data_IF_485080887640
#
_entry.id   IF_485080887640
#
_cell.length_a   1.000
_cell.length_b   1.000
_cell.length_c   1.000
_cell.angle_alpha   90.00
_cell.angle_beta   90.00
_cell.angle_gamma   90.00
#
_symmetry.space_group_name_H-M   'P 1'
#
loop_
_entity.id
_entity.type
_entity.pdbx_description
1 polymer ?
#
# COMPACT_ATOMS: atom_id res chain seq x y z
N UNK A 1 -15.29 17.65 15.89
CA UNK A 1 -14.12 18.18 14.92
C UNK A 1 -14.22 19.42 14.58
N UNK A 2 -13.79 20.94 14.49
CA UNK A 2 -14.35 22.22 14.05
C UNK A 2 -13.52 21.95 12.39
N UNK A 3 -14.61 22.41 11.60
CA UNK A 3 -14.62 21.63 9.89
C UNK A 3 -13.31 22.72 9.22
N UNK A 4 -13.25 24.18 9.88
CA UNK A 4 -12.52 24.90 8.81
C UNK A 4 -10.98 25.24 9.74
N UNK A 5 -11.03 25.08 11.11
CA UNK A 5 -9.32 24.69 11.17
C UNK A 5 -8.77 23.40 10.88
N UNK A 6 -9.38 22.49 10.74
CA UNK A 6 -8.94 20.99 10.43
C UNK A 6 -8.93 21.50 8.61
N UNK A 7 -10.10 21.49 7.72
CA UNK A 7 -9.27 22.20 6.32
C UNK A 7 -7.99 23.01 6.16
N UNK A 8 -7.79 24.03 7.12
CA UNK A 8 -6.49 24.78 6.93
C UNK A 8 -5.74 23.59 7.32
N UNK A 9 -5.30 22.96 8.21
CA UNK A 9 -4.55 21.94 8.70
C UNK A 9 -3.83 20.86 7.48
N UNK A 10 -5.31 20.73 6.93
CA UNK A 10 -4.73 19.49 6.02
C UNK A 10 -4.35 20.21 4.76
N UNK A 11 -4.64 21.76 4.26
CA UNK A 11 -4.44 22.59 3.41
C UNK A 11 -2.88 22.80 3.14
N UNK A 12 -2.15 23.12 4.79
CA UNK A 12 -1.06 23.24 5.49
C UNK A 12 -0.57 22.22 4.85
N UNK A 13 -0.80 20.72 4.65
CA UNK A 13 0.14 19.72 5.07
C UNK A 13 -0.11 19.03 3.57
N UNK A 14 -0.96 19.72 2.53
CA UNK A 14 -0.91 19.12 1.39
C UNK A 14 -0.18 20.19 0.69
N UNK A 15 0.10 21.09 1.36
CA UNK A 15 0.99 22.33 0.36
C UNK A 15 2.92 21.56 0.51
N UNK A 16 2.89 20.87 1.00
CA UNK A 16 4.35 20.00 1.26
C UNK A 16 4.62 19.09 0.25
N UNK A 17 5.55 18.93 -0.53
CA UNK A 17 5.55 17.91 -1.62
C UNK A 17 6.81 16.53 -1.42
N UNK A 18 6.30 16.18 -0.40
CA UNK A 18 6.77 15.26 0.57
C UNK A 18 7.06 13.80 -0.42
N UNK A 19 7.57 14.14 -1.56
CA UNK A 19 8.15 13.00 -2.55
C UNK A 19 9.12 11.91 -2.29
N UNK A 20 9.38 10.98 -2.30
CA UNK A 20 10.43 10.01 -1.77
C UNK A 20 12.01 10.59 -2.16
N UNK A 21 12.31 11.54 -2.98
CA UNK A 21 13.40 12.26 -3.60
C UNK A 21 13.63 13.53 -2.34
N UNK A 22 12.50 13.84 -1.80
CA UNK A 22 13.01 15.20 -0.49
C UNK A 22 12.71 14.82 0.96
N UNK A 23 14.06 14.85 1.15
CA UNK A 23 13.68 14.17 2.60
C UNK A 23 13.48 15.40 3.79
N UNK A 24 13.94 16.42 3.21
CA UNK A 24 13.23 17.97 4.53
C UNK A 24 11.80 17.91 4.33
N UNK A 25 11.34 17.61 2.87
CA UNK A 25 9.52 17.55 3.34
C UNK A 25 9.10 16.32 3.42
N UNK A 26 9.95 15.12 3.41
CA UNK A 26 8.90 13.81 4.09
C UNK A 26 9.45 14.62 5.78
N UNK A 27 10.54 14.92 6.31
CA UNK A 27 10.37 15.56 7.59
C UNK A 27 9.74 16.29 8.47
N UNK A 28 9.28 17.72 6.92
CA UNK A 28 8.55 18.73 7.33
C UNK A 28 6.95 18.06 7.50
N UNK A 29 6.62 17.06 6.44
CA UNK A 29 5.19 16.81 6.34
C UNK A 29 4.86 15.48 7.71
N UNK A 30 5.86 15.02 8.29
CA UNK A 30 5.44 14.05 9.42
C UNK A 30 5.46 14.64 10.46
N UNK A 31 7.00 15.94 10.35
CA UNK A 31 6.22 16.88 11.71
C UNK A 31 5.38 17.57 11.90
N UNK A 32 4.45 18.47 10.92
CA UNK A 32 3.31 18.67 10.30
C UNK A 32 2.10 17.59 11.50
N UNK A 33 1.61 16.53 11.26
CA UNK A 33 0.86 15.74 11.73
C UNK A 33 1.60 15.45 13.23
N UNK A 34 2.59 15.07 13.32
CA UNK A 34 3.05 14.84 15.05
C UNK A 34 2.64 15.76 15.49
N UNK A 35 3.15 17.15 15.42
CA UNK A 35 2.44 18.75 15.94
C UNK A 35 1.16 19.01 16.00
N UNK A 36 0.24 18.57 14.98
CA UNK A 36 -0.92 18.51 15.15
C UNK A 36 -1.42 17.42 16.12
N UNK A 37 -1.23 16.34 16.61
CA UNK A 37 -1.37 15.50 17.52
C UNK A 37 -0.93 16.03 18.73
N UNK A 38 -0.07 16.42 18.52
CA UNK A 38 0.22 16.81 19.90
C UNK A 38 -0.35 17.69 21.06
N UNK A 39 -0.95 18.44 22.30
CA UNK A 39 0.32 17.82 23.37
C UNK A 39 0.00 16.86 24.38
N UNK A 40 0.98 16.45 24.46
CA UNK A 40 0.97 15.41 25.93
C UNK A 40 0.92 13.71 25.63
N UNK A 41 1.70 13.31 24.30
CA UNK A 41 1.82 12.01 23.86
C UNK A 41 3.82 12.07 23.46
N UNK A 42 4.10 10.82 24.33
CA UNK A 42 5.64 10.46 23.74
C UNK A 42 5.46 10.48 22.23
N UNK A 43 6.45 10.98 21.65
CA UNK A 43 6.80 10.26 20.02
C UNK A 43 7.89 10.13 19.87
N UNK A 44 7.90 8.57 19.84
CA UNK A 44 9.43 7.40 19.37
C UNK A 44 9.15 8.04 17.56
N UNK A 45 10.59 7.72 17.07
CA UNK A 45 11.20 8.52 15.99
C UNK A 45 11.87 7.40 14.91
N UNK A 46 11.87 6.79 14.16
CA UNK A 46 12.39 6.06 13.52
C UNK A 46 13.01 6.76 12.30
N UNK A 47 13.91 6.00 11.40
CA UNK A 47 14.95 6.38 10.17
C UNK A 47 15.31 5.43 9.86
N UNK A 48 15.34 4.99 8.59
CA UNK A 48 15.60 4.28 8.17
C UNK A 48 15.96 4.28 6.28
N UNK A 49 16.59 4.06 5.89
CA UNK A 49 16.95 4.77 4.22
C UNK A 49 16.77 5.85 4.02
N UNK A 50 16.89 6.72 4.80
CA UNK A 50 16.63 8.30 4.94
C UNK A 50 15.36 8.82 4.88
N UNK A 51 14.29 7.42 5.24
CA UNK A 51 12.51 7.95 5.45
C UNK A 51 12.32 7.60 6.68
N UNK A 52 11.93 8.92 7.30
CA UNK A 52 11.65 9.66 8.67
C UNK A 52 10.50 8.93 9.14
N UNK A 53 10.19 7.63 10.19
CA UNK A 53 8.78 7.65 10.74
C UNK A 53 8.62 8.21 12.31
N UNK A 54 7.35 7.52 12.86
CA UNK A 54 6.98 8.29 14.09
C UNK A 54 5.91 7.10 14.41
N UNK A 55 6.09 6.92 15.88
CA UNK A 55 5.08 6.17 16.59
C UNK A 55 4.37 7.21 17.83
N UNK A 56 3.31 7.65 17.83
CA UNK A 56 3.00 8.58 19.35
C UNK A 56 2.13 7.57 20.25
N UNK A 57 2.06 7.51 21.35
CA UNK A 57 1.49 6.90 22.43
C UNK A 57 1.06 7.57 23.92
N UNK A 58 0.10 7.30 24.54
CA UNK A 58 0.39 7.99 25.85
C UNK A 58 1.20 6.74 26.78
N UNK A 59 1.96 8.01 27.87
CA UNK A 59 2.85 7.41 28.56
C UNK A 59 4.41 6.92 28.03
N UNK A 60 4.18 5.44 28.69
CA UNK A 60 5.17 4.48 28.28
C UNK A 60 4.72 3.41 27.00
N UNK A 61 5.75 3.09 26.49
CA UNK A 61 5.34 2.51 25.50
C UNK A 61 5.03 1.10 26.04
N UNK A 62 4.11 0.38 25.28
CA UNK A 62 3.79 -0.63 25.46
C UNK A 62 4.01 -1.91 24.90
N UNK A 63 4.33 -2.97 25.27
CA UNK A 63 4.56 -4.07 24.16
C UNK A 63 3.81 -4.32 23.05
N UNK A 64 2.70 -4.22 23.06
CA UNK A 64 1.27 -4.22 22.09
C UNK A 64 0.34 -3.41 22.54
N UNK A 65 -0.13 -2.78 21.43
CA UNK A 65 -1.32 -1.75 21.46
C UNK A 65 -2.58 -3.05 20.99
N UNK A 66 -3.86 -2.07 21.83
CA UNK A 66 -4.99 -2.53 21.54
C UNK A 66 -4.99 -2.25 19.93
N UNK A 67 -5.02 -0.76 19.59
CA UNK A 67 -5.28 -0.45 18.13
C UNK A 67 -4.31 0.59 17.63
N UNK A 68 -4.02 0.35 16.62
CA UNK A 68 -2.89 1.06 15.58
C UNK A 68 -3.66 1.44 14.86
N UNK A 69 -3.36 3.56 14.87
CA UNK A 69 -4.27 3.78 13.24
C UNK A 69 -2.99 4.10 12.91
N UNK A 70 -2.51 3.78 11.29
CA UNK A 70 -1.74 3.84 10.52
C UNK A 70 -2.23 5.01 9.17
N UNK A 71 -1.06 5.52 9.03
CA UNK A 71 -1.07 6.35 8.20
C UNK A 71 0.35 7.18 7.41
N UNK A 72 0.85 7.02 6.16
CA UNK A 72 1.51 7.73 5.29
C UNK A 72 1.37 9.06 5.05
N UNK A 73 2.14 10.10 4.66
CA UNK A 73 2.87 11.22 4.39
C UNK A 73 3.39 11.59 3.34
N UNK A 74 3.90 10.67 2.83
CA UNK A 74 4.89 10.48 1.21
C UNK A 74 3.71 10.46 0.78
N UNK A 75 3.89 11.08 -0.88
CA UNK A 75 3.04 11.30 -2.21
C UNK A 75 4.19 11.06 -3.16
N UNK A 76 3.22 10.26 -4.15
CA UNK A 76 4.03 10.08 -5.56
C UNK A 76 3.90 11.19 -6.51
N UNK A 77 5.37 11.58 -7.27
CA UNK A 77 5.91 12.76 -7.89
C UNK A 77 4.63 13.32 -8.56
N UNK A 78 4.60 14.80 -8.92
CA UNK A 78 3.51 15.47 -9.34
C UNK A 78 4.06 17.01 -9.67
N UNK A 79 3.22 17.34 -10.71
CA UNK A 79 3.16 19.06 -11.30
C UNK A 79 3.28 19.88 -9.85
N UNK A 80 4.22 20.85 -9.85
CA UNK A 80 4.18 21.76 -8.68
C UNK A 80 2.92 22.75 -8.53
N UNK A 81 1.61 22.57 -9.62
CA UNK A 81 0.33 23.34 -9.42
C UNK A 81 -0.23 22.40 -8.43
N UNK A 82 -0.07 21.10 -8.44
CA UNK A 82 -1.25 20.77 -7.61
C UNK A 82 -0.35 20.55 -5.87
N UNK A 83 1.01 20.94 -5.69
CA UNK A 83 1.27 21.53 -4.67
C UNK A 83 0.52 22.80 -3.99
N UNK A 84 -0.70 23.53 -4.76
CA UNK A 84 -0.82 24.59 -4.04
C UNK A 84 -2.42 24.44 -4.03
N UNK A 85 -2.50 23.21 -3.13
CA UNK A 85 -4.16 22.93 -2.41
C UNK A 85 -5.21 24.33 -2.39
N UNK A 86 -6.43 23.65 -3.08
CA UNK A 86 -7.54 24.79 -3.55
C UNK A 86 -8.97 23.90 -2.77
N UNK A 87 -10.08 24.62 -2.73
CA UNK A 87 -11.36 24.00 -2.20
C UNK A 87 -11.94 24.24 -3.11
N UNK A 88 -12.76 23.52 -3.92
CA UNK A 88 -13.96 23.95 -4.76
C UNK A 88 -15.09 22.96 -4.42
N UNK A 89 -15.93 23.73 -3.78
CA UNK A 89 -17.14 23.28 -3.11
C UNK A 89 -17.05 22.18 -2.13
N UNK A 90 -17.28 20.67 -2.23
CA UNK A 90 -17.29 19.61 -1.18
C UNK A 90 -15.83 18.90 -1.47
N UNK A 91 -15.08 19.56 -2.62
CA UNK A 91 -13.58 18.39 -2.73
C UNK A 91 -12.58 19.82 -2.60
N UNK A 92 -11.64 19.06 -1.95
CA UNK A 92 -10.26 19.80 -1.42
C UNK A 92 -9.33 18.77 -2.15
N UNK A 93 -8.78 19.74 -3.30
CA UNK A 93 -7.91 19.27 -4.53
C UNK A 93 -6.60 19.83 -3.80
N UNK A 94 -5.78 18.65 -4.59
CA UNK A 94 -4.29 18.69 -3.86
C UNK A 94 -3.67 17.21 -3.94
N UNK A 95 -2.42 16.63 -4.08
CA UNK A 95 -1.50 15.93 -3.85
C UNK A 95 -1.27 15.43 -2.50
N UNK A 96 -1.85 14.34 -2.63
CA UNK A 96 -2.03 13.60 -1.29
C UNK A 96 -3.41 13.54 -0.42
N UNK A 97 -4.28 14.49 -1.11
CA UNK A 97 -5.42 15.14 -0.49
C UNK A 97 -6.45 13.64 -0.25
N UNK A 98 -6.16 12.59 -1.60
CA UNK A 98 -7.21 11.73 -1.28
C UNK A 98 -6.01 10.21 -0.81
N UNK A 99 -4.86 10.06 -0.94
CA UNK A 99 -3.86 9.33 -0.90
C UNK A 99 -2.92 9.76 0.15
N UNK A 100 -2.25 10.18 1.11
CA UNK A 100 -3.61 9.37 2.53
C UNK A 100 -3.36 10.62 3.59
N UNK A 101 -2.91 12.07 3.57
CA UNK A 101 -2.64 13.23 4.06
C UNK A 101 -3.62 13.09 4.87
N UNK A 102 -4.46 13.75 4.22
CA UNK A 102 -6.55 14.09 4.77
C UNK A 102 -6.61 13.42 5.52
N UNK A 103 -7.01 11.55 5.68
CA UNK A 103 -7.35 10.68 6.42
C UNK A 103 -6.30 10.47 7.09
N UNK A 104 -4.43 11.11 7.03
CA UNK A 104 -3.74 10.83 8.37
C UNK A 104 -3.98 11.99 9.85
N UNK A 105 -4.43 13.03 9.07
CA UNK A 105 -5.08 14.05 9.55
C UNK A 105 -5.81 13.60 10.75
N UNK A 106 -7.31 12.98 10.41
CA UNK A 106 -8.28 12.62 10.74
C UNK A 106 -7.86 11.72 11.67
N UNK A 107 -6.95 10.57 12.04
CA UNK A 107 -6.66 9.31 12.79
C UNK A 107 -5.93 10.17 13.90
N UNK A 108 -4.72 11.52 13.32
CA UNK A 108 -3.93 12.23 14.08
C UNK A 108 -5.08 12.73 15.02
N UNK A 109 -6.26 13.45 14.82
CA UNK A 109 -7.06 14.18 15.51
C UNK A 109 -7.82 13.32 16.52
N UNK A 110 -8.51 11.99 16.23
CA UNK A 110 -9.16 10.67 16.55
C UNK A 110 -7.87 10.33 18.00
N UNK A 111 -6.98 10.26 17.55
CA UNK A 111 -5.91 9.87 18.47
C UNK A 111 -5.54 11.08 19.58
N UNK A 112 -5.59 12.26 19.20
CA UNK A 112 -5.26 13.60 19.93
C UNK A 112 -6.54 13.57 21.20
N UNK A 113 -7.72 13.33 20.78
CA UNK A 113 -9.16 13.39 21.47
C UNK A 113 -8.76 12.44 22.75
N UNK A 114 -8.65 10.81 21.96
CA UNK A 114 -9.07 10.45 22.82
C UNK A 114 -7.71 8.92 23.40
N UNK A 115 -6.27 9.04 22.85
CA UNK A 115 -5.88 8.01 23.47
C UNK A 115 -5.06 8.40 24.82
N UNK A 116 -5.15 9.14 25.26
CA UNK A 116 -4.93 9.79 27.02
C UNK A 116 -6.03 9.21 27.97
N UNK A 117 -7.79 9.11 27.06
CA UNK A 117 -8.79 8.45 28.23
C UNK A 117 -9.43 7.06 27.68
N UNK A 118 -8.63 6.42 26.90
CA UNK A 118 -9.12 5.16 26.50
C UNK A 118 -8.31 3.74 27.60
N UNK A 119 -9.39 3.07 27.94
CA UNK A 119 -8.90 2.40 28.79
C UNK A 119 -7.71 1.45 28.65
N UNK A 120 -7.20 1.50 27.47
CA UNK A 120 -6.40 0.54 26.60
C UNK A 120 -5.56 1.09 25.81
N UNK A 121 -4.32 0.64 25.25
CA UNK A 121 -3.13 1.30 24.61
C UNK A 121 -3.62 1.83 23.12
N UNK A 122 -3.26 2.74 22.88
CA UNK A 122 -3.67 3.23 21.22
C UNK A 122 -2.54 3.82 20.76
N UNK A 123 -2.14 3.28 19.66
CA UNK A 123 -1.20 4.04 18.85
C UNK A 123 -0.97 4.82 17.51
N UNK A 124 -0.39 5.30 17.35
CA UNK A 124 -0.71 5.81 15.79
C UNK A 124 0.51 6.09 15.35
N UNK A 125 1.04 5.58 14.08
CA UNK A 125 1.79 5.11 13.46
C UNK A 125 2.01 5.94 12.27
N UNK A 126 2.68 7.14 11.97
CA UNK A 126 3.03 8.00 11.24
C UNK A 126 4.59 7.28 10.16
N UNK A 127 4.54 7.14 8.41
CA UNK A 127 5.12 6.55 8.20
C UNK A 127 5.28 7.74 6.75
N UNK A 128 6.30 7.41 5.86
CA UNK A 128 6.73 8.55 4.87
C UNK A 128 7.67 7.71 3.62
N UNK A 129 7.14 6.28 2.99
CA UNK A 129 7.36 5.41 1.96
C UNK A 129 6.65 4.38 1.69
N UNK A 130 5.46 4.98 2.24
CA UNK A 130 4.74 3.64 1.87
C UNK A 130 4.31 3.59 0.05
N UNK A 131 4.56 4.83 -0.72
CA UNK A 131 4.58 4.87 -2.07
C UNK A 131 5.97 4.39 -2.80
N UNK A 132 6.64 4.31 -2.20
CA UNK A 132 8.18 3.49 -2.62
C UNK A 132 8.38 2.11 -1.94
N UNK A 133 6.91 1.80 -1.85
CA UNK A 133 7.50 0.33 -0.96
C UNK A 133 7.27 -0.14 0.84
N UNK A 134 6.85 0.82 1.44
CA UNK A 134 6.81 0.94 2.90
C UNK A 134 7.54 0.33 3.47
N UNK A 135 9.33 -0.27 2.96
CA UNK A 135 9.93 -0.99 3.57
C UNK A 135 11.14 -0.24 4.89
N UNK A 136 10.99 1.19 4.89
CA UNK A 136 11.69 1.86 5.87
C UNK A 136 10.54 2.25 6.71
N UNK A 137 9.59 2.66 6.33
CA UNK A 137 8.34 3.13 7.52
C UNK A 137 8.02 1.91 7.91
N UNK A 138 6.57 1.30 7.79
CA UNK A 138 5.63 0.40 8.70
C UNK A 138 6.45 -0.86 8.35
N UNK A 139 7.53 -1.58 7.91
CA UNK A 139 7.85 -2.86 8.15
C UNK A 139 9.14 -2.79 8.69
N UNK A 140 10.22 -1.40 9.08
CA UNK A 140 11.26 -0.87 9.61
C UNK A 140 10.49 -0.70 11.03
N UNK A 141 9.49 0.02 11.37
CA UNK A 141 8.84 0.10 13.13
C UNK A 141 8.28 -1.69 13.22
N UNK A 142 7.60 -2.35 12.60
CA UNK A 142 7.15 -3.70 13.19
C UNK A 142 8.78 -4.72 13.49
N UNK A 143 9.66 -4.06 12.91
CA UNK A 143 10.96 -5.10 12.93
C UNK A 143 11.69 -4.58 14.37
N UNK A 144 11.18 -2.99 14.74
CA UNK A 144 11.76 -2.56 15.69
C UNK A 144 10.66 -2.18 17.12
N UNK A 145 9.84 -3.81 16.75
CA UNK A 145 9.05 -3.96 17.87
C UNK A 145 7.84 -3.23 18.16
N UNK A 146 6.93 -2.57 17.64
CA UNK A 146 5.65 -1.90 17.15
C UNK A 146 4.95 -3.48 16.55
N UNK A 147 4.04 -3.68 17.56
CA UNK A 147 3.01 -4.52 17.48
C UNK A 147 1.98 -4.00 18.09
N UNK A 148 0.82 -4.77 17.59
CA UNK A 148 -0.74 -4.35 18.14
C UNK A 148 -2.29 -5.68 17.60
N UNK A 149 -3.12 -5.37 18.34
CA UNK A 149 -3.98 -6.78 18.14
C UNK A 149 -4.89 -6.71 16.60
N UNK A 150 -5.17 -4.74 16.35
CA UNK A 150 -5.61 -4.89 15.30
C UNK A 150 -5.29 -3.49 14.47
N UNK A 151 -5.21 -3.27 13.30
CA UNK A 151 -4.62 -2.05 12.70
C UNK A 151 -5.54 -0.97 11.77
N UNK A 152 -5.75 0.05 11.68
CA UNK A 152 -6.97 0.63 10.95
C UNK A 152 -5.43 1.43 9.85
N UNK A 153 -5.03 0.99 8.69
CA UNK A 153 -4.75 1.81 7.71
C UNK A 153 -5.39 3.29 6.95
N UNK A 154 -5.50 4.70 7.47
CA UNK A 154 -6.48 5.31 6.79
C UNK A 154 -6.48 5.32 5.28
N UNK A 155 -6.35 4.84 4.50
CA UNK A 155 -5.85 5.25 3.40
C UNK A 155 -7.28 4.97 2.37
N UNK A 156 -7.63 5.53 1.24
CA UNK A 156 -8.61 6.34 0.60
C UNK A 156 -9.83 4.72 0.04
N UNK A 157 -10.73 5.00 0.77
CA UNK A 157 -11.89 3.32 0.58
C UNK A 157 -13.31 4.39 0.40
N UNK A 158 -13.59 5.28 0.63
CA UNK A 158 -14.99 6.50 0.56
C UNK A 158 -15.50 5.62 2.12
N UNK A 159 -15.27 5.43 3.13
CA UNK A 159 -15.11 4.62 4.50
C UNK A 159 -16.14 2.94 3.91
N UNK A 160 -15.89 2.26 3.05
CA UNK A 160 -16.10 1.07 2.79
C UNK A 160 -14.69 0.46 3.22
N UNK A 161 -14.43 -1.00 3.61
CA UNK A 161 -13.49 -1.21 4.39
C UNK A 161 -12.63 -2.17 3.71
N UNK A 162 -11.39 -1.99 3.17
CA UNK A 162 -10.81 -2.84 2.57
C UNK A 162 -9.64 -3.91 3.45
N UNK A 163 -10.40 -5.55 3.01
CA UNK A 163 -9.67 -6.53 3.78
C UNK A 163 -8.57 -7.21 3.33
N UNK A 164 -8.60 -7.14 1.95
CA UNK A 164 -7.87 -7.77 1.17
C UNK A 164 -6.74 -6.91 0.30
N UNK A 165 -5.72 -7.15 0.13
CA UNK A 165 -5.46 -6.54 -1.36
C UNK A 165 -4.06 -7.27 -2.12
N UNK A 166 -3.84 -7.33 -3.85
CA UNK A 166 -3.08 -8.34 -3.93
C UNK A 166 -1.55 -7.90 -3.61
N UNK A 167 -0.57 -9.21 -3.62
CA UNK A 167 0.98 -9.38 -3.40
C UNK A 167 1.33 -8.96 -5.12
N UNK A 168 2.64 -8.38 -4.99
CA UNK A 168 3.23 -8.46 -5.76
C UNK A 168 5.00 -8.66 -6.33
N UNK A 169 4.86 -9.64 -7.77
CA UNK A 169 6.29 -9.95 -8.05
C UNK A 169 6.76 -9.05 -8.97
N UNK A 170 8.17 -8.22 -9.07
CA UNK A 170 8.54 -8.41 -10.16
C UNK A 170 9.31 -9.29 -10.62
N UNK A 171 9.41 -9.71 -11.90
CA UNK A 171 10.12 -10.73 -12.29
C UNK A 171 10.65 -10.63 -13.73
N UNK A 172 11.62 -11.39 -14.29
CA UNK A 172 12.31 -11.12 -15.81
C UNK A 172 12.57 -12.45 -16.01
N UNK A 173 12.01 -12.38 -17.45
CA UNK A 173 12.43 -14.01 -18.09
C UNK A 173 13.73 -13.74 -19.04
N UNK A 174 14.91 -14.10 -19.09
CA UNK A 174 16.11 -13.98 -19.62
C UNK A 174 15.94 -15.54 -20.56
N UNK A 175 16.55 -15.30 -21.42
CA UNK A 175 16.61 -16.11 -22.80
C UNK A 175 17.86 -16.15 -23.32
N UNK A 176 18.61 -17.22 -23.62
CA UNK A 176 19.30 -17.66 -23.88
C UNK A 176 19.64 -18.42 -25.03
N UNK A 177 20.66 -18.04 -26.12
CA UNK A 177 20.69 -18.93 -27.44
C UNK A 177 21.67 -19.23 -28.65
N UNK A 178 21.85 -19.00 -29.21
CA UNK A 178 23.22 -18.88 -30.20
C UNK A 178 22.67 -18.28 -31.31
N UNK A 179 23.45 -17.13 -31.55
CA UNK A 179 23.57 -16.56 -33.16
C UNK A 179 23.94 -17.58 -34.12
N UNK A 180 23.18 -16.86 -35.22
CA UNK A 180 23.46 -17.61 -36.42
C UNK A 180 22.80 -16.89 -38.35
N UNK A 181 23.25 -16.67 -38.76
CA UNK A 181 22.08 -16.60 -39.90
C UNK A 181 21.22 -17.04 -40.59
N UNK A 182 19.93 -16.23 -40.56
CA UNK A 182 18.72 -16.28 -40.56
C UNK A 182 18.61 -17.58 -41.44
N UNK A 183 19.03 -17.64 -42.46
CA UNK A 183 18.47 -18.14 -44.05
C UNK A 183 19.23 -19.79 -43.38
N UNK A 184 19.72 -19.92 -42.47
CA UNK A 184 20.15 -21.70 -41.94
C UNK A 184 19.63 -21.32 -40.54
N UNK A 185 18.25 -21.25 -40.27
CA UNK A 185 17.61 -21.57 -38.83
C UNK A 185 17.98 -22.71 -37.98
N UNK A 186 18.55 -23.97 -38.00
CA UNK A 186 19.06 -25.30 -37.90
C UNK A 186 20.61 -25.09 -37.05
N UNK A 187 21.34 -23.66 -37.59
CA UNK A 187 22.23 -23.62 -37.30
C UNK A 187 22.33 -22.74 -36.05
N UNK A 188 21.29 -22.06 -35.55
CA UNK A 188 21.60 -21.49 -34.34
C UNK A 188 20.22 -21.32 -33.73
N UNK A 189 19.59 -20.92 -32.73
CA UNK A 189 19.33 -21.30 -31.37
C UNK A 189 18.49 -19.75 -30.74
N UNK A 190 17.32 -19.75 -31.51
CA UNK A 190 16.69 -18.27 -31.28
C UNK A 190 16.34 -18.04 -29.82
N UNK A 191 17.09 -16.92 -29.30
CA UNK A 191 16.49 -16.66 -27.67
C UNK A 191 15.23 -15.66 -27.85
N UNK A 192 14.49 -15.43 -28.92
CA UNK A 192 13.07 -14.79 -28.81
C UNK A 192 12.24 -15.96 -28.86
N UNK A 193 12.19 -16.64 -29.74
CA UNK A 193 11.09 -17.85 -29.88
C UNK A 193 10.95 -18.28 -28.88
N UNK A 194 12.35 -18.54 -28.23
CA UNK A 194 12.19 -19.59 -26.63
C UNK A 194 11.43 -18.63 -25.59
N UNK A 195 11.68 -17.41 -25.62
CA UNK A 195 10.61 -16.09 -25.17
C UNK A 195 9.57 -16.06 -25.18
N UNK A 196 9.38 -16.06 -26.72
CA UNK A 196 7.76 -16.24 -26.47
C UNK A 196 6.81 -17.70 -26.65
N UNK A 197 7.73 -18.71 -26.38
CA UNK A 197 6.60 -19.65 -26.61
C UNK A 197 6.70 -19.94 -24.29
N UNK A 198 7.82 -19.32 -24.15
CA UNK A 198 7.68 -19.25 -22.74
C UNK A 198 6.72 -18.62 -22.10
N UNK A 199 6.49 -17.77 -22.33
CA UNK A 199 5.53 -16.24 -22.21
C UNK A 199 4.02 -16.67 -22.77
N UNK A 200 3.49 -17.27 -24.23
CA UNK A 200 2.85 -18.18 -24.28
C UNK A 200 2.16 -18.84 -22.90
N UNK A 201 3.02 -19.53 -23.12
CA UNK A 201 2.85 -20.76 -21.85
C UNK A 201 2.10 -20.00 -20.37
N UNK A 202 3.15 -19.23 -20.09
CA UNK A 202 2.49 -18.20 -18.50
C UNK A 202 1.29 -17.61 -18.78
N UNK A 203 1.16 -16.91 -19.79
CA UNK A 203 -0.28 -16.01 -20.32
C UNK A 203 -1.22 -17.17 -20.77
N UNK A 204 -1.30 -18.59 -21.02
CA UNK A 204 -2.04 -19.29 -21.08
C UNK A 204 -2.54 -19.80 -20.04
N UNK A 205 -1.86 -19.98 -18.85
CA UNK A 205 -2.37 -20.12 -17.26
C UNK A 205 -2.88 -18.54 -16.41
N UNK A 206 -2.32 -17.78 -17.18
CA UNK A 206 -2.56 -16.82 -16.51
C UNK A 206 -3.23 -15.48 -17.14
N UNK A 207 -4.43 -15.59 -18.48
CA UNK A 207 -4.85 -15.21 -18.97
C UNK A 207 -5.26 -13.47 -19.10
N UNK A 208 -4.69 -12.23 -19.70
CA UNK A 208 -4.72 -11.19 -19.71
C UNK A 208 -6.23 -11.02 -19.60
N UNK A 209 -6.92 -10.36 -18.25
CA UNK A 209 -7.66 -10.25 -18.08
C UNK A 209 -8.39 -8.80 -18.46
N UNK A 210 -9.74 -8.84 -18.94
CA UNK A 210 -10.18 -7.73 -19.96
C UNK A 210 -11.54 -6.92 -19.09
N UNK A 211 -11.68 -7.47 -17.95
CA UNK A 211 -12.34 -6.99 -16.92
C UNK A 211 -11.99 -7.43 -15.94
N UNK A 212 -12.75 -6.65 -14.50
CA UNK A 212 -12.08 -6.61 -13.65
C UNK A 212 -12.74 -8.16 -12.25
N UNK A 213 -11.58 -8.20 -12.21
CA UNK A 213 -11.38 -10.42 -11.67
C UNK A 213 -10.35 -9.97 -10.29
N UNK A 214 -10.49 -10.95 -9.56
CA UNK A 214 -10.16 -11.31 -8.60
C UNK A 214 -9.43 -12.33 -8.59
N UNK A 215 -8.31 -12.03 -8.96
CA UNK A 215 -7.54 -13.74 -9.73
C UNK A 215 -6.03 -13.05 -9.86
N UNK A 216 -4.88 -13.78 -9.75
CA UNK A 216 -3.99 -13.41 -10.15
C UNK A 216 -3.68 -13.11 -11.69
N UNK A 217 -2.96 -11.86 -11.81
CA UNK A 217 -2.74 -11.16 -13.22
C UNK A 217 -1.41 -11.36 -13.25
N UNK A 218 -0.90 -11.07 -15.04
CA UNK A 218 0.58 -10.87 -15.16
C UNK A 218 0.80 -9.92 -16.23
N UNK A 219 1.23 -8.80 -15.95
CA UNK A 219 1.19 -7.57 -17.13
C UNK A 219 2.39 -8.13 -17.62
N UNK A 220 2.94 -8.43 -19.05
CA UNK A 220 3.98 -8.18 -19.68
C UNK A 220 4.45 -6.51 -20.24
N UNK A 221 5.39 -6.36 -19.22
CA UNK A 221 5.35 -4.80 -18.99
C UNK A 221 6.51 -4.29 -19.95
N UNK A 222 7.45 -4.99 -20.81
CA UNK A 222 8.51 -4.88 -21.78
C UNK A 222 9.38 -6.03 -22.31
N UNK A 223 9.55 -6.10 -23.59
CA UNK A 223 10.27 -7.50 -24.64
C UNK A 223 11.58 -7.04 -24.91
N UNK A 224 12.42 -6.87 -25.23
CA UNK A 224 13.72 -6.50 -25.49
C UNK A 224 14.89 -7.94 -25.86
N UNK A 225 15.71 -7.42 -27.38
CA UNK A 225 16.71 -8.14 -27.37
C UNK A 225 17.86 -7.26 -27.95
N UNK A 226 18.76 -7.60 -27.78
CA UNK A 226 19.92 -6.61 -28.04
C UNK A 226 20.52 -6.76 -30.15
N UNK A 227 19.78 -7.74 -30.64
CA UNK A 227 19.85 -8.00 -31.73
C UNK A 227 19.16 -6.44 -32.64
N UNK A 228 20.00 -6.50 -33.53
CA UNK A 228 19.75 -5.33 -34.89
C UNK A 228 19.66 -5.74 -35.79
N UNK A 229 20.15 -6.65 -36.54
CA UNK A 229 20.31 -7.18 -37.67
C UNK A 229 18.81 -8.28 -37.89
N UNK A 230 18.19 -7.68 -38.51
CA UNK A 230 17.12 -8.85 -39.14
C UNK A 230 17.37 -10.21 -39.93
N UNK A 231 18.44 -10.35 -40.17
CA UNK A 231 19.10 -11.32 -40.93
C UNK A 231 20.18 -12.21 -40.14
N UNK A 232 20.34 -11.90 -38.86
CA UNK A 232 20.73 -12.88 -37.63
C UNK A 232 19.59 -13.90 -36.78
N UNK A 233 19.98 -14.39 -36.21
CA UNK A 233 19.17 -15.06 -35.25
C UNK A 233 19.64 -14.64 -33.99
N UNK A 234 18.73 -13.75 -33.06
CA UNK A 234 19.26 -13.17 -31.83
C UNK A 234 19.23 -15.09 -30.50
N UNK A 235 20.62 -13.97 -30.10
CA UNK A 235 21.54 -14.83 -29.21
C UNK A 235 20.76 -14.77 -27.53
N UNK A 236 19.90 -13.71 -27.76
CA UNK A 236 19.54 -12.87 -26.05
C UNK A 236 18.09 -12.44 -26.09
N UNK A 237 17.34 -12.29 -25.64
CA UNK A 237 16.43 -11.80 -25.02
C UNK A 237 15.89 -11.85 -23.55
N UNK A 238 15.09 -10.66 -23.02
CA UNK A 238 14.74 -10.37 -22.21
C UNK A 238 13.08 -10.05 -22.02
N UNK A 239 12.47 -10.51 -20.27
CA UNK A 239 10.87 -9.77 -20.48
C UNK A 239 10.89 -9.36 -19.11
N UNK A 240 9.88 -8.46 -19.16
CA UNK A 240 10.04 -7.76 -17.87
C UNK A 240 8.36 -8.20 -17.27
N UNK A 241 8.16 -8.87 -16.39
CA UNK A 241 6.87 -8.74 -15.81
C UNK A 241 6.55 -8.24 -14.63
N UNK A 242 5.45 -7.80 -14.14
CA UNK A 242 4.52 -7.54 -13.00
C UNK A 242 3.37 -8.34 -12.60
N UNK A 243 3.69 -8.68 -11.53
CA UNK A 243 2.36 -10.27 -11.34
C UNK A 243 1.17 -9.36 -9.81
N UNK A 244 0.81 -9.63 -10.28
CA UNK A 244 -0.34 -9.54 -8.73
C UNK A 244 -1.46 -10.74 -8.91
N UNK A 245 -0.93 -10.93 -7.32
CA UNK A 245 -1.56 -12.04 -6.88
C UNK A 245 -2.26 -12.31 -5.98
N UNK A 246 -4.00 -12.63 -5.13
CA UNK A 246 -4.52 -13.11 -4.52
C UNK A 246 -3.93 -13.29 -3.24
N UNK A 247 -4.27 -13.40 -2.32
CA UNK A 247 -3.80 -13.98 -0.59
C UNK A 247 -4.08 -15.58 -0.78
N UNK A 248 -5.26 -16.09 -1.61
CA UNK A 248 -6.02 -17.71 -2.22
C UNK A 248 -4.86 -18.07 -3.30
N UNK A 249 -3.65 -17.03 -3.98
CA UNK A 249 -2.82 -18.29 -4.82
C UNK A 249 -1.82 -18.80 -4.20
N UNK A 250 -2.03 -20.19 -3.79
CA UNK A 250 -0.99 -20.92 -2.98
C UNK A 250 0.16 -21.22 -3.55
N UNK A 251 0.06 -20.93 -5.35
CA UNK A 251 1.60 -21.21 -5.62
C UNK A 251 2.42 -20.18 -5.34
N UNK A 252 1.71 -18.31 -4.91
CA UNK A 252 2.35 -17.63 -5.10
C UNK A 252 2.44 -16.77 -3.29
N UNK A 253 1.52 -17.10 -2.74
CA UNK A 253 1.31 -17.04 -1.61
C UNK A 253 2.39 -17.35 -0.34
N UNK A 254 2.92 -16.64 0.42
CA UNK A 254 3.84 -17.43 1.68
C UNK A 254 4.82 -18.33 0.43
N UNK A 255 5.72 -17.82 -0.55
CA UNK A 255 6.79 -17.95 -1.02
C UNK A 255 7.53 -17.71 -1.37
N UNK A 256 8.83 -18.26 -0.99
CA UNK A 256 10.21 -17.81 -0.89
C UNK A 256 10.85 -17.09 -2.71
N UNK A 257 11.44 -16.42 -2.87
CA UNK A 257 12.20 -16.04 -3.92
C UNK A 257 12.25 -17.24 -4.87
N UNK A 258 13.06 -18.09 -4.03
CA UNK A 258 13.85 -19.08 -5.11
C UNK A 258 12.43 -19.99 -5.38
N UNK A 259 11.32 -20.46 -4.34
CA UNK A 259 9.96 -21.21 -4.93
C UNK A 259 9.47 -20.45 -6.30
N UNK A 260 9.35 -19.07 -6.13
CA UNK A 260 9.13 -18.04 -6.81
C UNK A 260 9.18 -18.49 -8.24
N UNK A 261 10.53 -18.36 -8.53
CA UNK A 261 11.88 -18.57 -9.25
C UNK A 261 11.41 -20.14 -9.90
N UNK A 262 11.53 -21.05 -9.21
CA UNK A 262 11.49 -21.92 -9.67
C UNK A 262 9.49 -23.04 -10.33
N UNK A 263 8.43 -21.83 -9.55
CA UNK A 263 7.26 -21.99 -9.96
C UNK A 263 7.00 -21.51 -11.33
N UNK A 264 7.76 -20.07 -11.94
CA UNK A 264 7.90 -19.61 -13.14
C UNK A 264 9.02 -20.28 -14.15
N UNK A 265 9.84 -20.99 -13.65
CA UNK A 265 10.18 -21.87 -14.23
C UNK A 265 9.95 -22.86 -14.69
N UNK A 266 8.94 -23.62 -14.26
CA UNK A 266 8.40 -24.52 -14.74
C UNK A 266 7.02 -24.24 -16.19
N UNK A 267 7.22 -22.97 -16.53
CA UNK A 267 6.44 -22.24 -17.73
C UNK A 267 7.52 -21.67 -19.21
N UNK A 268 9.11 -22.05 -18.91
CA UNK A 268 9.83 -21.63 -19.34
C UNK A 268 10.54 -22.75 -20.52
N UNK A 269 10.99 -21.98 -21.56
CA UNK A 269 11.92 -23.33 -22.16
C UNK A 269 12.91 -23.49 -21.96
N UNK A 270 13.67 -24.61 -22.45
CA UNK A 270 15.13 -24.44 -21.97
C UNK A 270 15.95 -23.11 -22.87
N UNK A 271 16.80 -23.16 -21.60
CA UNK A 271 17.27 -21.79 -21.80
C UNK A 271 16.92 -20.43 -21.61
N UNK A 272 15.52 -20.25 -21.29
CA UNK A 272 14.82 -19.56 -20.55
C UNK A 272 15.49 -19.70 -18.55
N UNK A 273 15.37 -18.57 -18.05
CA UNK A 273 15.69 -18.82 -16.51
C UNK A 273 15.06 -17.37 -15.93
N UNK A 274 14.11 -17.56 -15.28
CA UNK A 274 13.49 -16.48 -14.42
C UNK A 274 14.30 -15.70 -13.61
N UNK A 275 14.17 -14.84 -13.54
CA UNK A 275 15.03 -13.99 -12.10
C UNK A 275 14.00 -13.16 -11.36
N UNK A 276 13.87 -13.25 -10.20
CA UNK A 276 12.67 -12.56 -9.67
C UNK A 276 13.81 -11.85 -8.56
N UNK A 277 13.10 -10.70 -8.78
CA UNK A 277 14.03 -9.36 -8.65
C UNK A 277 13.06 -8.97 -6.95
N UNK A 278 11.60 -9.26 -6.96
CA UNK A 278 11.05 -8.51 -5.80
C UNK A 278 9.70 -9.54 -5.55
N UNK A 279 9.85 -9.61 -4.60
CA UNK A 279 8.44 -10.72 -3.50
C UNK A 279 8.05 -9.84 -2.98
N UNK A 280 6.56 -8.94 -2.79
CA UNK A 280 5.55 -8.20 -1.30
C UNK A 280 4.52 -9.23 -1.46
N UNK A 281 4.21 -9.61 -0.40
CA UNK A 281 3.41 -10.62 0.34
C UNK A 281 2.04 -9.91 -0.17
N UNK A 282 0.28 -10.84 -0.39
CA UNK A 282 -0.92 -9.89 -0.35
C UNK A 282 -1.11 -9.48 0.94
N UNK A 283 -2.30 -8.91 1.14
CA UNK A 283 -2.61 -8.52 2.36
C UNK A 283 -3.99 -9.06 2.93
N UNK A 284 -4.16 -9.65 4.06
CA UNK A 284 -5.50 -10.56 4.15
C UNK A 284 -5.62 -10.29 5.71
N UNK A 285 -7.20 -10.14 6.05
CA UNK A 285 -7.61 -9.87 7.29
C UNK A 285 -8.65 -10.66 7.54
N UNK A 286 -8.59 -10.89 9.06
CA UNK A 286 -9.64 -12.22 8.97
C UNK A 286 -11.18 -11.23 9.11
N UNK A 287 -12.21 -11.56 8.37
CA UNK A 287 -13.14 -11.02 8.44
C UNK A 287 -14.18 -11.31 9.51
N UNK A 288 -13.89 -12.35 10.40
CA UNK A 288 -14.89 -12.85 11.31
C UNK A 288 -14.31 -12.43 12.89
N UNK A 289 -13.33 -11.13 12.58
CA UNK A 289 -12.91 -10.28 13.62
C UNK A 289 -14.08 -9.71 14.48
N UNK A 290 -14.28 -8.98 15.64
CA UNK A 290 -14.75 -8.56 16.46
C UNK A 290 -14.56 -7.00 15.94
N UNK A 291 -13.86 -6.68 15.76
CA UNK A 291 -13.50 -5.44 15.95
C UNK A 291 -13.67 -4.97 14.76
N UNK A 292 -13.68 -5.77 13.10
CA UNK A 292 -14.49 -5.34 11.97
C UNK A 292 -15.65 -5.38 12.16
N UNK A 293 -16.12 -6.06 12.90
CA UNK A 293 -17.97 -5.82 12.96
C UNK A 293 -18.13 -4.64 13.79
N UNK A 294 -17.43 -4.27 14.52
CA UNK A 294 -17.72 -3.25 15.33
C UNK A 294 -17.37 -1.95 14.31
N UNK A 295 -16.30 -1.80 13.57
CA UNK A 295 -15.76 -1.16 12.88
C UNK A 295 -17.11 -0.70 11.88
N UNK A 296 -17.57 -1.81 11.23
CA UNK A 296 -18.61 -1.84 10.29
C UNK A 296 -19.87 -1.29 10.71
N UNK A 297 -20.02 -1.29 12.00
CA UNK A 297 -21.29 -1.11 12.46
C UNK A 297 -21.23 0.89 12.94
N UNK A 298 -19.52 1.20 13.31
CA UNK A 298 -19.75 2.09 13.44
C UNK A 298 -19.96 3.14 11.90
N UNK A 299 -19.26 2.78 11.24
CA UNK A 299 -19.66 3.46 9.75
C UNK A 299 -21.05 3.27 9.17
N UNK A 300 -22.14 2.13 9.87
CA UNK A 300 -23.29 2.37 8.70
C UNK A 300 -24.04 3.53 10.37
N UNK A 301 -23.73 3.85 11.29
CA UNK A 301 -23.84 4.84 12.20
C UNK A 301 -23.83 6.42 11.61
N UNK A 302 -23.01 6.44 10.41
CA UNK A 302 -22.73 7.46 9.78
C UNK A 302 -23.24 7.34 8.21
N UNK A 303 -24.51 6.57 8.07
CA UNK A 303 -25.19 6.04 6.85
C UNK A 303 -24.34 6.13 5.70
N UNK A 304 -23.08 5.22 6.04
CA UNK A 304 -22.54 4.68 4.96
C UNK A 304 -22.55 3.15 4.90
N UNK A 305 -22.57 2.32 3.76
CA UNK A 305 -22.60 0.80 3.78
C UNK A 305 -21.71 -0.43 4.77
N UNK A 306 -20.81 0.67 4.51
CA UNK A 306 -19.19 -0.36 5.09
C UNK A 306 -19.35 -1.82 4.62
N UNK A 307 -19.50 -1.73 3.34
CA UNK A 307 -18.97 -2.93 2.25
C UNK A 307 -17.64 -3.53 2.45
N UNK A 308 -17.10 -4.49 2.66
CA UNK A 308 -16.21 -5.50 2.82
C UNK A 308 -15.77 -5.08 1.34
N UNK A 309 -14.57 -4.94 0.87
CA UNK A 309 -13.86 -4.49 -0.62
C UNK A 309 -12.62 -4.96 -0.74
N UNK A 310 -12.54 -5.57 -1.30
CA UNK A 310 -10.74 -5.85 -1.99
C UNK A 310 -9.97 -4.95 -2.90
N UNK A 311 -8.67 -4.54 -2.61
CA UNK A 311 -8.04 -3.92 -3.23
C UNK A 311 -7.25 -4.68 -4.47
N UNK A 312 -7.20 -4.03 -5.17
CA UNK A 312 -5.94 -4.74 -6.49
C UNK A 312 -4.56 -4.11 -6.54
N UNK A 313 -4.41 -3.04 -5.40
CA UNK A 313 -3.39 -2.66 -5.61
C UNK A 313 -2.94 -3.00 -4.02
N UNK A 314 -1.29 -2.79 -4.07
CA UNK A 314 -0.53 -3.11 -2.63
C UNK A 314 -1.01 -2.30 -1.70
N UNK A 315 -0.64 -2.92 -0.54
CA UNK A 315 -0.68 -1.39 0.62
C UNK A 315 0.26 -2.15 1.83
N UNK A 316 0.42 -1.07 2.45
CA UNK A 316 1.35 -1.22 4.08
C UNK A 316 0.48 -2.39 4.95
N UNK A 317 -0.58 -2.84 4.58
CA UNK A 317 -1.57 -3.90 5.06
C UNK A 317 -0.61 -5.10 4.62
N UNK A 318 0.06 -5.29 3.92
CA UNK A 318 0.74 -6.79 3.72
C UNK A 318 2.01 -6.94 4.83
N UNK A 319 2.49 -6.00 5.20
CA UNK A 319 3.66 -6.07 6.21
C UNK A 319 2.84 -6.39 7.79
N UNK A 320 1.59 -6.38 7.85
CA UNK A 320 0.96 -6.61 9.16
C UNK A 320 0.36 -7.93 9.37
N UNK A 321 0.00 -8.38 8.09
CA UNK A 321 -0.74 -9.84 7.16
C UNK A 321 1.01 -10.62 7.58
N UNK A 322 1.73 -9.90 7.14
CA UNK A 322 3.32 -10.64 7.23
C UNK A 322 3.67 -11.47 8.56
N UNK A 323 3.24 -10.18 9.43
CA UNK A 323 3.70 -10.06 10.59
C UNK A 323 2.88 -10.64 11.80
N UNK A 324 1.66 -11.59 11.16
CA UNK A 324 0.73 -12.12 11.88
C UNK A 324 -0.91 -11.55 12.57
N UNK A 325 -0.50 -10.03 12.03
CA UNK A 325 -1.32 -9.11 12.50
C UNK A 325 -2.96 -8.84 11.73
N UNK A 326 -3.51 -8.37 12.14
CA UNK A 326 -4.99 -8.03 11.51
C UNK A 326 -4.84 -6.46 11.22
N UNK A 327 -4.91 -6.31 9.72
CA UNK A 327 -5.10 -5.04 9.66
C UNK A 327 -6.21 -4.98 8.60
N UNK A 328 -6.64 -3.56 8.35
CA UNK A 328 -7.72 -3.07 7.63
C UNK A 328 -7.70 -1.70 7.28
N UNK A 329 -8.23 -1.49 6.17
CA UNK A 329 -7.87 -0.25 5.25
C UNK A 329 -9.22 0.51 4.98
N UNK A 330 -9.19 1.75 5.97
CA UNK A 330 -10.63 2.58 5.93
C UNK A 330 -10.61 3.81 5.58
N UNK A 331 -10.62 4.77 5.09
CA UNK A 331 -10.31 6.15 5.37
C UNK A 331 -11.37 6.99 4.57
N UNK A 332 -11.25 8.20 3.84
CA UNK A 332 -11.74 9.05 3.37
C UNK A 332 -12.35 8.90 2.05
N UNK A 333 -13.13 8.98 1.42
CA UNK A 333 -13.31 9.35 -0.37
C UNK A 333 -12.72 10.62 -1.02
N UNK A 334 -12.90 10.31 -1.96
CA UNK A 334 -12.31 10.86 -3.20
C UNK A 334 -12.13 10.57 -4.64
N UNK A 335 -10.95 10.88 -5.32
CA UNK A 335 -11.05 10.88 -6.68
C UNK A 335 -9.92 11.57 -7.47
N UNK A 336 -9.47 11.17 -8.56
CA UNK A 336 -8.28 11.18 -9.34
C UNK A 336 -6.87 10.91 -8.59
N UNK A 337 -7.10 9.46 -7.92
CA UNK A 337 -5.86 8.89 -7.81
C UNK A 337 -4.63 8.89 -8.56
N UNK A 338 -3.07 9.40 -8.01
CA UNK A 338 -2.19 9.65 -8.77
C UNK A 338 -1.78 10.47 -9.86
N UNK A 339 -3.39 11.01 -10.21
CA UNK A 339 -3.58 11.54 -11.30
C UNK A 339 -3.28 13.54 -11.16
N UNK A 340 -3.53 13.92 -12.35
CA UNK A 340 -3.67 15.84 -11.95
C UNK A 340 -4.73 16.35 -10.88
N UNK A 341 -6.08 15.75 -11.24
CA UNK A 341 -7.07 16.21 -10.55
C UNK A 341 -7.11 15.32 -9.45
N UNK A 342 -6.37 15.12 -8.21
CA UNK A 342 -6.52 14.38 -7.09
C UNK A 342 -7.54 15.30 -5.94
N UNK A 343 -8.25 14.64 -5.24
CA UNK A 343 -9.11 15.83 -4.33
C UNK A 343 -9.93 14.63 -3.48
N UNK A 344 -9.67 14.82 -2.00
CA UNK A 344 -10.55 14.73 -1.29
C UNK A 344 -12.03 15.01 -0.82
N UNK A 345 -12.89 13.80 -1.00
CA UNK A 345 -14.24 14.22 -0.47
C UNK A 345 -14.74 14.51 0.62
N UNK A 346 -14.74 16.38 0.79
CA UNK A 346 -14.93 16.69 2.24
C UNK A 346 -15.69 16.10 2.71
N UNK A 347 -17.15 15.61 2.10
CA UNK A 347 -18.31 15.00 2.78
C UNK A 347 -18.11 14.21 3.63
N UNK A 348 -16.66 13.31 3.09
CA UNK A 348 -17.00 11.90 4.25
C UNK A 348 -15.95 11.57 5.11
N UNK A 349 -14.91 12.96 5.57
CA UNK A 349 -14.29 13.29 6.36
C UNK A 349 -15.04 13.61 7.69
N UNK A 350 -15.71 13.96 7.90
CA UNK A 350 -17.11 14.27 9.23
C UNK A 350 -17.67 12.62 9.59
N UNK A 351 -18.04 12.13 8.63
CA UNK A 351 -18.48 10.70 8.97
C UNK A 351 -17.05 9.59 9.44
N UNK A 352 -16.21 9.96 8.85
CA UNK A 352 -14.89 8.88 8.84
C UNK A 352 -13.95 9.25 10.71
N UNK A 353 -14.09 10.71 10.65
CA UNK A 353 -14.00 11.13 11.79
C UNK A 353 -14.90 10.53 13.25
N UNK A 354 -15.86 10.65 13.01
CA UNK A 354 -16.77 9.90 13.93
C UNK A 354 -16.76 8.58 14.01
N UNK A 355 -16.97 7.85 12.80
CA UNK A 355 -16.87 6.57 12.99
C UNK A 355 -15.65 5.89 14.18
N UNK A 356 -14.63 6.54 13.68
CA UNK A 356 -13.20 6.03 13.97
C UNK A 356 -13.39 6.51 15.62
N UNK A 357 -14.12 7.35 16.12
CA UNK A 357 -14.14 7.64 17.57
C UNK A 357 -15.50 6.46 18.63
N UNK A 358 -16.63 6.41 17.26
CA UNK A 358 -17.62 5.36 17.50
C UNK A 358 -16.55 4.12 17.87
N UNK A 359 -16.03 3.60 16.61
CA UNK A 359 -15.09 2.25 17.15
C UNK A 359 -14.49 2.13 18.12
N UNK A 360 -13.54 3.36 18.63
CA UNK A 360 -12.77 3.17 19.77
C UNK A 360 -13.36 3.15 21.14
N UNK A 361 -14.38 4.22 20.98
CA UNK A 361 -15.17 4.11 22.32
C UNK A 361 -15.79 2.64 22.27
N UNK A 362 -16.28 2.16 21.71
CA UNK A 362 -17.04 0.66 21.93
C UNK A 362 -16.24 -0.02 21.72
N UNK A 363 -15.21 -0.64 21.45
CA UNK A 363 -13.74 -1.71 22.16
C UNK A 363 -13.88 -1.36 23.64
N UNK A 364 -13.98 0.30 24.17
CA UNK A 364 -13.79 0.01 25.56
C UNK A 364 -14.64 -0.24 26.28
N UNK A 365 -16.23 -0.63 25.77
CA UNK A 365 -17.16 -0.66 26.64
C UNK A 365 -16.94 -2.65 26.54
N UNK A 366 -16.94 -3.18 25.82
CA UNK A 366 -16.38 -4.42 25.66
C UNK A 366 -15.24 -4.81 26.23
N UNK A 367 -14.50 -3.96 26.72
CA UNK A 367 -13.17 -3.98 27.64
C UNK A 367 -13.48 -5.01 29.49
N UNK A 368 -13.14 -5.92 29.19
CA UNK A 368 -12.96 -6.84 30.81
C UNK A 368 -11.95 -6.56 31.42
N UNK A 369 -11.80 -5.89 32.69
CA UNK A 369 -10.76 -5.34 33.03
C UNK A 369 -9.74 -6.32 33.13
N UNK A 370 -8.71 -6.05 32.67
CA UNK A 370 -7.27 -6.64 32.75
C UNK A 370 -6.95 -6.89 34.73
#
# INVERSE_FOLDING_TARGET
METEPFLAAATGLLAVPSTADRPDDLHRALGLVVDFARPGFTVERFESGGKPSALLYPGTRRPRFRIILNAHVDVVPADPGQFRPHRDGDRLYGRGAQDMKVSALVEAQVFRELAATLPYPLGLQLVTDEEVGGRDGTLHQLEQGVSGDFVIIGEYTGLAIATDSKGMIMANLRASGHAGHSAYPWQGDNALVKLEQSLARLLTAYPVATEEVWRTTVNLARIETPNLARNQIPAQAEAWLDIRYPPEDTNLNGKTPDEVTAYLASFCEPGVTPVVEHVDPPHHADRDRPELRLLQQAIRGQGYGAELIRKHGASDGRFYYQAGLDAVICGVGGGGLHGAGEYADITTIGPYYRALKEFLLGLAGDARPV
#
